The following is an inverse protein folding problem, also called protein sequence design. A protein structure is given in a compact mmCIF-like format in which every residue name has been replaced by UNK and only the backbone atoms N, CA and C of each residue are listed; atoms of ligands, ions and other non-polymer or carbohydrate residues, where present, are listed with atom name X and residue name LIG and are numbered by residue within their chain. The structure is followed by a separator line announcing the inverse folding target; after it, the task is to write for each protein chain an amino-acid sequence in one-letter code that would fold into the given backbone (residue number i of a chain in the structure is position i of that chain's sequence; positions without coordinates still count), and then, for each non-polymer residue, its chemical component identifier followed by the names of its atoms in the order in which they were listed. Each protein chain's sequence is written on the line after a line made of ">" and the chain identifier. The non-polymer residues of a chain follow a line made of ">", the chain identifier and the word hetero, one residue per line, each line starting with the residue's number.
data_IF_892470339520
#
_entry.id   IF_892470339520
#
_cell.length_a   1.000
_cell.length_b   1.000
_cell.length_c   1.000
_cell.angle_alpha   90.00
_cell.angle_beta   90.00
_cell.angle_gamma   90.00
#
_symmetry.space_group_name_H-M   'P 1'
#
loop_
_entity.id
_entity.type
_entity.pdbx_description
1 polymer ?
#
# COMPACT_ATOMS: atom_id res chain seq x y z
N UNK A 1 -3.56 -1.70 -16.61
CA UNK A 1 -3.12 -1.46 -15.30
C UNK A 1 -2.11 -3.05 -14.51
N UNK A 2 -1.21 -3.14 -14.61
CA UNK A 2 -0.98 -4.23 -13.72
C UNK A 2 -1.24 -4.35 -12.51
N UNK A 3 -1.49 -5.37 -12.00
CA UNK A 3 -2.06 -6.50 -10.83
C UNK A 3 -1.42 -7.46 -9.93
N UNK A 4 -1.22 -7.25 -8.72
CA UNK A 4 -0.13 -8.05 -8.07
C UNK A 4 -1.32 -8.78 -7.35
N UNK A 5 -1.47 -10.35 -6.80
CA UNK A 5 -1.72 -10.33 -6.22
C UNK A 5 -1.02 -11.12 -4.80
N UNK A 6 -1.13 -10.77 -3.44
CA UNK A 6 -0.94 -10.90 -2.23
C UNK A 6 -1.26 -12.47 -1.58
N UNK A 7 -1.14 -12.67 -0.69
CA UNK A 7 -1.70 -13.69 0.38
C UNK A 7 -2.68 -13.13 0.98
N UNK A 8 -3.31 -11.69 1.47
CA UNK A 8 -4.05 -11.18 1.98
C UNK A 8 -4.66 -10.24 1.12
N UNK A 9 -4.59 -10.19 -0.02
CA UNK A 9 -5.48 -8.95 -1.01
C UNK A 9 -4.77 -9.26 -2.21
N UNK A 10 -5.66 -8.11 -3.71
CA UNK A 10 -5.28 -7.63 -4.51
C UNK A 10 -5.05 -6.38 -4.71
N UNK A 11 -3.64 -5.98 -5.32
CA UNK A 11 -4.00 -4.51 -5.81
C UNK A 11 -3.90 -4.16 -7.26
N UNK A 12 -4.27 -3.30 -7.43
CA UNK A 12 -3.98 -2.98 -8.43
C UNK A 12 -3.50 -1.72 -9.10
N UNK A 13 -2.44 -1.18 -9.85
CA UNK A 13 -1.63 -0.02 -9.71
C UNK A 13 -2.80 0.95 -9.98
N UNK A 14 -2.34 2.09 -9.36
CA UNK A 14 -3.30 3.25 -9.29
C UNK A 14 -2.84 4.27 -10.53
N UNK A 15 -1.65 4.21 -10.78
CA UNK A 15 -0.88 5.37 -11.77
C UNK A 15 0.08 4.67 -12.12
N UNK A 16 0.98 4.98 -13.41
CA UNK A 16 1.91 4.51 -14.10
C UNK A 16 1.99 4.79 -15.57
N UNK A 17 3.45 5.26 -16.03
CA UNK A 17 3.83 5.43 -17.45
C UNK A 17 4.64 4.42 -17.83
N UNK A 18 4.16 3.68 -19.28
CA UNK A 18 4.94 2.81 -20.12
C UNK A 18 5.69 3.48 -20.53
N UNK A 19 5.95 4.71 -20.95
CA UNK A 19 7.04 5.03 -22.07
C UNK A 19 8.15 5.53 -20.52
N UNK A 20 7.77 5.42 -19.39
CA UNK A 20 8.86 6.02 -18.25
C UNK A 20 9.05 4.46 -17.70
N UNK A 21 8.54 4.14 -17.98
CA UNK A 21 8.39 2.03 -17.50
C UNK A 21 8.49 1.62 -15.74
N UNK A 22 7.36 2.96 -15.13
CA UNK A 22 6.67 2.51 -13.77
C UNK A 22 5.79 2.53 -13.75
N UNK A 23 4.99 1.66 -12.92
CA UNK A 23 3.71 1.58 -11.70
C UNK A 23 3.83 2.15 -10.53
N UNK A 24 2.88 2.75 -10.18
CA UNK A 24 2.51 2.97 -8.24
C UNK A 24 1.24 2.06 -7.92
N UNK A 25 1.76 1.65 -7.22
CA UNK A 25 0.66 1.14 -6.11
C UNK A 25 0.60 1.43 -5.21
N UNK A 26 -0.88 2.01 -4.78
CA UNK A 26 -0.91 3.04 -3.76
C UNK A 26 -1.85 1.79 -2.06
N UNK A 27 -2.04 2.97 -1.55
CA UNK A 27 -2.65 2.39 -0.32
C UNK A 27 -3.30 1.07 0.34
N UNK A 28 -1.68 0.10 -0.13
CA UNK A 28 -1.71 -1.23 0.33
C UNK A 28 -1.47 -0.74 2.03
N UNK A 29 -2.68 -1.88 2.44
CA UNK A 29 -2.35 -2.14 4.10
C UNK A 29 -1.69 -3.28 4.63
N UNK A 30 -0.43 -3.16 4.98
CA UNK A 30 0.57 -3.67 5.26
C UNK A 30 -0.20 -4.32 6.66
N UNK A 31 -0.21 -3.76 7.82
CA UNK A 31 -0.56 -4.03 9.18
C UNK A 31 -2.30 -3.67 9.68
N UNK A 32 -2.69 -4.62 10.55
CA UNK A 32 -3.92 -4.11 11.10
C UNK A 32 -4.11 -2.78 11.86
N UNK A 33 -5.02 -2.19 11.89
CA UNK A 33 -5.00 -0.97 12.22
C UNK A 33 -4.98 -0.66 13.90
N UNK A 34 -3.98 0.00 14.65
CA UNK A 34 -3.41 -0.14 15.76
C UNK A 34 -4.64 0.73 16.55
N UNK A 35 -5.44 0.58 16.80
CA UNK A 35 -6.82 1.39 17.48
C UNK A 35 -7.45 -0.44 18.79
N UNK A 36 -7.86 0.50 19.97
CA UNK A 36 -8.58 -0.23 20.25
C UNK A 36 -7.51 -1.32 20.91
N UNK A 37 -7.69 -2.47 21.43
CA UNK A 37 -6.53 -3.52 21.78
C UNK A 37 -5.50 -3.62 21.20
N UNK A 38 -5.56 -3.09 19.79
CA UNK A 38 -3.78 -3.09 19.01
C UNK A 38 -3.14 -1.69 19.57
N UNK A 39 -3.88 -0.82 20.35
CA UNK A 39 -3.09 0.38 20.68
C UNK A 39 -1.85 0.10 21.61
N UNK A 40 -0.78 0.62 21.12
CA UNK A 40 0.79 0.35 21.53
C UNK A 40 0.91 -1.16 21.49
N UNK A 41 0.07 -1.85 21.31
CA UNK A 41 0.66 -3.38 20.65
C UNK A 41 1.44 -3.36 19.71
N UNK A 42 2.14 -4.75 19.45
CA UNK A 42 3.11 -4.98 18.23
C UNK A 42 2.14 -5.05 17.06
N UNK A 43 2.26 -4.43 15.78
CA UNK A 43 1.01 -4.40 14.36
C UNK A 43 1.04 -6.09 14.50
N UNK A 44 -0.03 -6.38 14.30
CA UNK A 44 -0.67 -7.37 13.82
C UNK A 44 -0.50 -7.73 12.74
N UNK A 45 -0.66 -8.64 11.24
CA UNK A 45 -1.00 -8.96 9.77
C UNK A 45 -2.07 -8.16 9.85
N UNK A 46 -2.52 -7.85 8.43
CA UNK A 46 -3.63 -7.20 7.98
C UNK A 46 -5.02 -8.12 7.65
N UNK A 47 -5.87 -7.84 7.63
CA UNK A 47 -6.98 -8.73 7.88
C UNK A 47 -7.08 -9.06 6.10
N UNK A 48 -7.46 -10.16 5.54
CA UNK A 48 -7.88 -10.77 4.53
C UNK A 48 -9.02 -9.53 3.53
N UNK A 49 -8.86 -9.23 2.91
CA UNK A 49 -9.37 -8.09 1.62
C UNK A 49 -9.96 -9.02 0.75
N UNK A 50 -11.20 -8.61 0.80
CA UNK A 50 -12.10 -9.57 -0.35
C UNK A 50 -12.17 -8.74 -1.74
N UNK A 51 -11.64 -7.31 -1.26
CA UNK A 51 -12.38 -6.55 -2.73
C UNK A 51 -10.80 -6.22 -3.59
N UNK A 52 -10.56 -6.12 -4.77
CA UNK A 52 -9.09 -5.67 -5.30
C UNK A 52 -9.44 -3.73 -5.22
N UNK A 53 -7.94 -3.61 -4.46
CA UNK A 53 -7.59 -2.36 -4.21
C UNK A 53 -6.69 -1.54 -5.41
N UNK A 54 -7.60 -0.15 -5.82
CA UNK A 54 -7.06 0.02 -6.68
C UNK A 54 -6.28 1.38 -6.33
N UNK A 55 -5.80 1.94 -5.54
CA UNK A 55 -5.53 2.87 -4.75
C UNK A 55 -6.01 4.03 -4.39
N UNK A 56 -7.70 3.51 -4.11
CA UNK A 56 -8.33 4.46 -3.66
C UNK A 56 -9.31 4.03 -2.02
N UNK A 57 -8.69 2.85 -1.25
CA UNK A 57 -9.51 2.64 -0.11
C UNK A 57 -8.84 3.67 0.69
N UNK A 58 -8.32 4.40 0.51
CA UNK A 58 -8.14 5.47 1.47
C UNK A 58 -7.53 6.97 0.51
N UNK A 59 -7.89 8.01 1.40
CA UNK A 59 -7.21 9.42 0.53
C UNK A 59 -5.57 9.25 0.19
N UNK A 60 -4.96 9.67 -0.89
CA UNK A 60 -3.80 9.98 -1.51
C UNK A 60 -2.69 10.24 -0.24
N UNK A 61 -3.42 10.99 0.72
CA UNK A 61 -2.50 11.48 1.84
C UNK A 61 -3.59 11.20 3.31
N UNK A 62 -2.57 10.34 3.99
CA UNK A 62 -2.73 9.95 5.14
C UNK A 62 -2.71 10.52 6.03
N UNK A 63 -3.50 11.57 6.93
CA UNK A 63 -3.20 12.19 7.96
C UNK A 63 -3.47 11.05 9.33
N UNK A 64 -2.03 10.78 9.57
CA UNK A 64 -1.82 10.24 10.73
C UNK A 64 -2.00 10.92 12.38
N UNK A 65 -2.28 12.06 11.89
CA UNK A 65 -2.79 13.07 13.38
C UNK A 65 -3.77 12.91 13.90
N UNK A 66 -5.11 12.67 12.41
CA UNK A 66 -6.48 12.54 12.69
C UNK A 66 -7.02 10.84 13.17
N UNK A 67 -6.28 10.39 12.51
CA UNK A 67 -6.40 8.80 12.28
C UNK A 67 -5.49 7.98 12.50
N UNK A 68 -5.96 7.31 13.71
CA UNK A 68 -4.80 5.86 13.82
C UNK A 68 -4.87 4.40 12.89
N UNK A 69 -5.66 4.67 12.05
CA UNK A 69 -5.89 3.84 11.20
C UNK A 69 -5.16 4.11 9.78
N UNK A 70 -3.81 4.42 9.82
CA UNK A 70 -3.18 5.01 8.82
C UNK A 70 -2.04 4.03 8.39
N UNK A 71 -1.60 3.48 8.78
CA UNK A 71 -0.69 2.01 8.39
C UNK A 71 -1.02 1.06 7.02
N UNK A 72 -0.18 2.04 6.17
CA UNK A 72 -0.08 1.85 4.78
C UNK A 72 1.04 2.06 3.81
N UNK A 73 1.06 1.48 2.79
CA UNK A 73 2.25 1.83 2.24
C UNK A 73 1.84 1.86 0.67
N UNK A 74 3.22 2.52 0.17
CA UNK A 74 2.86 2.62 -1.49
C UNK A 74 4.08 2.25 -2.15
N UNK A 75 4.19 1.26 -3.41
CA UNK A 75 5.63 0.62 -3.86
C UNK A 75 4.89 1.22 -5.49
N UNK A 76 6.48 2.08 -5.40
CA UNK A 76 6.93 2.37 -7.00
C UNK A 76 7.94 1.38 -7.49
N UNK A 77 7.02 0.65 -8.40
CA UNK A 77 8.29 -0.28 -9.01
C UNK A 77 8.16 0.03 -10.77
N UNK A 78 9.71 -0.28 -10.95
CA UNK A 78 10.02 -0.09 -12.30
C UNK A 78 9.64 -1.52 -13.21
N UNK A 79 9.13 -1.56 -14.13
CA UNK A 79 8.79 -2.73 -15.24
C UNK A 79 9.92 -3.31 -15.58
N UNK A 80 10.73 -2.70 -15.87
CA UNK A 80 12.24 -3.74 -16.15
C UNK A 80 12.68 -4.32 -14.82
N UNK A 81 12.80 -5.22 -14.91
CA UNK A 81 13.25 -6.50 -13.71
C UNK A 81 14.95 -6.18 -14.03
N UNK A 82 15.18 -4.59 -13.42
CA UNK A 82 16.79 -4.58 -12.65
C UNK A 82 16.73 -4.95 -11.85
N UNK A 83 17.05 -6.46 -11.00
CA UNK A 83 16.93 -6.93 -10.20
C UNK A 83 17.45 -5.81 -8.73
N UNK A 84 15.83 -5.68 -8.49
CA UNK A 84 16.13 -5.14 -6.84
C UNK A 84 15.87 -3.84 -6.62
N UNK A 85 15.47 -2.84 -7.14
CA UNK A 85 15.47 -1.02 -7.04
C UNK A 85 13.78 -1.17 -7.10
N UNK A 86 13.27 -1.75 -5.50
CA UNK A 86 12.09 -0.90 -5.32
C UNK A 86 12.61 0.16 -4.39
N UNK A 87 11.31 1.17 -4.81
CA UNK A 87 11.57 2.56 -4.09
C UNK A 87 10.54 2.35 -3.02
N UNK A 88 10.57 2.23 -1.69
CA UNK A 88 9.73 2.15 -0.99
C UNK A 88 9.71 3.14 -0.12
N UNK A 89 8.27 4.05 -0.24
CA UNK A 89 7.92 5.29 0.29
C UNK A 89 6.71 5.12 1.31
N UNK A 90 7.49 5.00 2.34
CA UNK A 90 6.07 5.22 3.77
C UNK A 90 6.46 7.04 3.58
N UNK A 91 5.32 7.69 2.98
CA UNK A 91 4.88 8.70 3.80
C UNK A 91 4.63 9.27 4.80
N UNK A 92 5.06 9.64 5.76
CA UNK A 92 4.87 9.86 6.84
C UNK A 92 4.37 11.31 6.38
N UNK A 93 3.09 11.22 6.59
CA UNK A 93 2.25 13.21 6.77
C UNK A 93 3.15 13.50 7.91
#
# INVERSE_FOLDING_TARGET
>A
MPSVALDYCTVVAAMGNDSLDYYRHQNIRFAAAPTGDLRFAKPEWPPVETETNHGHIVEESIDCASSENCLFLDIVADTSPQSGSYIWSCEYG
#
